data_IF_835969439774
#
_entry.id   IF_835969439774
#
_cell.length_a   1.000
_cell.length_b   1.000
_cell.length_c   1.000
_cell.angle_alpha   90.00
_cell.angle_beta   90.00
_cell.angle_gamma   90.00
#
_symmetry.space_group_name_H-M   'P 1'
#
loop_
_entity.id
_entity.type
_entity.pdbx_description
1 polymer ?
#
# COMPACT_ATOMS: atom_id res chain seq x y z
N UNK A 1 13.20 33.42 13.38
CA UNK A 1 14.52 32.46 13.67
C UNK A 1 13.61 31.10 14.11
N UNK A 2 13.79 30.68 12.80
CA UNK A 2 13.63 29.28 12.57
C UNK A 2 14.49 28.23 12.98
N UNK A 3 13.82 27.99 14.58
CA UNK A 3 14.80 26.71 15.52
C UNK A 3 14.44 25.28 13.85
N UNK A 4 15.63 24.65 13.45
CA UNK A 4 15.74 23.76 12.93
C UNK A 4 14.77 22.54 14.01
N UNK A 5 14.07 22.32 13.48
CA UNK A 5 12.77 20.78 13.96
C UNK A 5 13.61 19.73 13.61
N UNK A 6 14.33 19.22 14.62
CA UNK A 6 14.77 18.00 14.50
C UNK A 6 14.23 16.34 13.80
N UNK A 7 14.69 15.73 13.61
CA UNK A 7 13.69 14.17 13.14
C UNK A 7 13.30 14.18 14.24
N UNK A 8 13.05 13.83 15.46
CA UNK A 8 12.35 13.66 16.35
C UNK A 8 10.96 14.05 16.62
N UNK A 9 11.21 15.82 16.11
CA UNK A 9 9.98 16.05 16.39
C UNK A 9 8.98 16.17 14.96
N UNK A 10 9.19 15.70 14.10
CA UNK A 10 8.78 15.61 13.18
C UNK A 10 7.92 13.86 13.42
N UNK A 11 8.93 12.76 13.73
CA UNK A 11 8.25 11.71 14.58
C UNK A 11 7.04 11.69 15.24
N UNK A 12 7.74 12.43 16.52
CA UNK A 12 6.24 12.44 17.04
C UNK A 12 5.23 13.25 16.91
N UNK A 13 5.18 14.22 15.96
CA UNK A 13 3.99 14.41 15.11
C UNK A 13 3.38 13.52 14.15
N UNK A 14 3.73 12.67 13.43
CA UNK A 14 3.98 11.67 12.76
C UNK A 14 2.61 10.57 13.52
N UNK A 15 3.49 10.03 14.45
CA UNK A 15 2.80 8.98 15.44
C UNK A 15 1.62 9.74 15.76
N UNK A 16 1.17 10.87 16.92
CA UNK A 16 0.30 11.60 16.98
C UNK A 16 -0.79 11.31 15.82
N UNK A 17 -0.26 12.12 14.88
CA UNK A 17 -1.74 12.26 13.57
C UNK A 17 -2.07 10.88 13.16
N UNK A 18 -1.21 9.90 13.29
CA UNK A 18 -1.46 8.11 13.08
C UNK A 18 -2.48 7.69 13.86
N UNK A 19 -2.08 7.76 14.97
CA UNK A 19 -2.86 7.28 16.20
C UNK A 19 -4.23 7.92 16.36
N UNK A 20 -4.23 9.36 15.32
CA UNK A 20 -5.60 10.09 15.65
C UNK A 20 -6.79 9.57 14.26
N UNK A 21 -5.96 8.94 13.51
CA UNK A 21 -6.60 8.79 12.29
C UNK A 21 -6.57 7.58 12.20
N UNK A 22 -5.97 6.32 13.25
CA UNK A 22 -6.33 5.40 13.35
C UNK A 22 -8.00 5.38 14.39
N UNK A 23 -7.56 5.94 15.33
CA UNK A 23 -8.68 5.97 16.30
C UNK A 23 -10.11 6.32 15.38
N UNK A 24 -10.45 7.51 14.43
CA UNK A 24 -11.03 7.24 13.52
C UNK A 24 -11.72 6.85 12.68
N UNK A 25 -11.31 5.92 11.87
CA UNK A 25 -11.08 4.85 11.69
C UNK A 25 -12.40 3.65 12.11
N UNK A 26 -11.36 3.67 13.45
CA UNK A 26 -11.71 2.39 14.05
C UNK A 26 -13.47 3.20 14.73
N UNK A 27 -13.93 4.48 14.79
CA UNK A 27 -15.21 4.78 15.22
C UNK A 27 -15.97 4.41 14.05
N UNK A 28 -15.42 4.47 12.62
CA UNK A 28 -16.52 4.11 11.61
C UNK A 28 -16.15 2.24 11.09
N UNK A 29 -16.19 1.46 11.89
CA UNK A 29 -15.99 -0.22 11.84
C UNK A 29 -16.61 -0.26 10.30
N UNK A 30 -18.16 -0.07 10.41
CA UNK A 30 -18.62 -0.75 9.27
C UNK A 30 -18.01 -0.41 7.62
N UNK A 31 -17.38 1.01 7.43
CA UNK A 31 -16.58 1.53 6.69
C UNK A 31 -15.47 0.74 6.68
N UNK A 32 -14.88 0.70 7.56
CA UNK A 32 -13.80 -0.03 7.63
C UNK A 32 -13.49 -1.01 7.07
N UNK A 33 -14.45 -2.01 7.46
CA UNK A 33 -14.59 -3.72 7.43
C UNK A 33 -15.32 -3.92 6.23
N UNK A 34 -16.18 -3.22 5.23
CA UNK A 34 -16.59 -3.20 3.58
C UNK A 34 -15.61 -3.02 3.17
N UNK A 35 -14.53 -1.96 3.20
CA UNK A 35 -13.82 -1.54 2.13
C UNK A 35 -13.12 -2.44 2.28
N UNK A 36 -12.36 -3.01 3.22
CA UNK A 36 -11.19 -3.87 3.39
C UNK A 36 -11.63 -5.48 2.76
N UNK A 37 -12.82 -5.42 3.32
CA UNK A 37 -13.59 -6.69 2.26
C UNK A 37 -13.50 -6.80 0.80
N UNK A 38 -13.64 -5.21 0.59
CA UNK A 38 -13.85 -5.24 -0.54
C UNK A 38 -12.33 -5.71 -1.36
N UNK A 39 -11.10 -4.61 -0.82
CA UNK A 39 -9.82 -4.80 -1.57
C UNK A 39 -9.17 -6.48 -1.24
N UNK A 40 -9.90 -7.10 -0.75
CA UNK A 40 -9.53 -8.69 -0.26
C UNK A 40 -10.19 -9.61 -1.71
N UNK A 41 -11.92 -9.05 -2.09
CA UNK A 41 -12.29 -9.63 -3.01
C UNK A 41 -11.47 -8.83 -4.32
N UNK A 42 -11.00 -7.78 -4.39
CA UNK A 42 -10.44 -7.33 -5.42
C UNK A 42 -9.24 -7.72 -6.15
N UNK A 43 -8.18 -8.41 -4.53
CA UNK A 43 -7.25 -9.10 -4.81
C UNK A 43 -7.35 -10.30 -4.85
N UNK A 44 -8.14 -10.79 -4.70
CA UNK A 44 -8.34 -12.56 -5.05
C UNK A 44 -9.20 -12.97 -6.70
N UNK A 45 -9.91 -11.75 -7.06
CA UNK A 45 -10.35 -11.87 -8.40
C UNK A 45 -9.31 -11.53 -9.44
N UNK A 46 -8.11 -10.67 -9.18
CA UNK A 46 -7.10 -10.75 -10.01
C UNK A 46 -5.91 -11.78 -9.50
N UNK A 47 -6.31 -12.51 -8.79
CA UNK A 47 -5.87 -14.16 -8.42
C UNK A 47 -6.53 -14.99 -9.36
N UNK A 48 -7.23 -14.92 -9.29
CA UNK A 48 -8.53 -16.10 -10.15
C UNK A 48 -8.33 -15.83 -11.11
N UNK A 49 -8.09 -14.14 -11.79
CA UNK A 49 -8.38 -14.38 -12.91
C UNK A 49 -6.85 -14.75 -13.71
N UNK A 50 -5.41 -14.89 -13.05
CA UNK A 50 -4.45 -15.47 -13.68
C UNK A 50 -4.72 -17.21 -13.47
N UNK A 51 -5.17 -17.61 -12.76
CA UNK A 51 -6.05 -19.05 -12.53
C UNK A 51 -6.18 -19.62 -14.08
N UNK A 52 -7.63 -18.63 -14.20
CA UNK A 52 -8.35 -19.04 -15.27
C UNK A 52 -7.53 -19.04 -16.52
N UNK A 53 -6.81 -17.89 -16.65
CA UNK A 53 -5.91 -17.81 -18.06
C UNK A 53 -4.83 -18.60 -18.26
N UNK A 54 -4.57 -19.35 -16.99
CA UNK A 54 -3.39 -20.09 -17.22
C UNK A 54 -3.75 -21.57 -17.21
N UNK A 55 -5.01 -22.04 -16.75
CA UNK A 55 -6.04 -23.02 -16.96
C UNK A 55 -6.22 -23.15 -18.65
N UNK A 56 -6.07 -22.51 -19.32
CA UNK A 56 -6.41 -21.66 -21.31
C UNK A 56 -5.94 -22.08 -21.83
N UNK A 57 -4.38 -21.57 -21.45
CA UNK A 57 -2.81 -20.92 -21.67
C UNK A 57 -1.83 -22.31 -20.98
N UNK A 58 -1.20 -22.66 -21.07
CA UNK A 58 -0.83 -23.40 -19.80
C UNK A 58 0.35 -22.44 -19.85
N UNK A 59 1.31 -22.32 -20.76
CA UNK A 59 2.55 -21.51 -20.83
C UNK A 59 2.31 -20.18 -21.77
N UNK A 60 2.53 -18.78 -21.47
CA UNK A 60 2.76 -17.52 -22.39
C UNK A 60 4.41 -17.26 -22.58
N UNK A 61 4.69 -17.25 -23.39
CA UNK A 61 5.75 -16.80 -23.94
C UNK A 61 7.36 -17.59 -23.08
N UNK A 62 6.66 -18.64 -22.59
CA UNK A 62 7.47 -19.18 -21.58
C UNK A 62 7.45 -19.39 -20.40
N UNK A 63 6.45 -18.44 -19.46
CA UNK A 63 5.82 -18.09 -18.44
C UNK A 63 4.94 -18.53 -18.42
N UNK A 64 4.77 -19.30 -16.57
CA UNK A 64 3.97 -20.49 -16.23
C UNK A 64 3.24 -19.23 -15.28
N UNK A 65 1.92 -20.24 -14.57
CA UNK A 65 1.09 -19.35 -13.34
C UNK A 65 2.09 -19.21 -12.53
N UNK A 66 3.16 -19.82 -12.23
CA UNK A 66 4.12 -19.64 -11.03
C UNK A 66 4.34 -18.13 -11.15
N UNK A 67 5.32 -18.06 -12.26
CA UNK A 67 5.99 -16.79 -12.60
C UNK A 67 5.25 -15.77 -12.36
N UNK A 68 4.38 -15.92 -13.01
CA UNK A 68 3.00 -14.73 -13.09
C UNK A 68 2.42 -14.49 -11.63
N UNK A 69 2.31 -15.20 -11.52
CA UNK A 69 1.82 -15.06 -9.48
C UNK A 69 3.13 -15.10 -8.69
N UNK A 70 4.22 -15.00 -8.73
CA UNK A 70 5.53 -14.45 -8.28
C UNK A 70 5.59 -13.06 -8.59
N UNK A 71 5.04 -12.07 -10.28
CA UNK A 71 5.20 -11.04 -10.18
C UNK A 71 3.77 -10.03 -9.99
N UNK A 72 2.59 -10.80 -9.69
CA UNK A 72 1.56 -10.39 -8.95
C UNK A 72 2.06 -9.76 -7.51
N UNK A 73 2.28 -11.56 -6.44
CA UNK A 73 2.92 -11.19 -5.05
C UNK A 73 3.54 -9.78 -5.30
N UNK A 74 4.98 -9.73 -5.99
CA UNK A 74 5.70 -8.87 -5.71
C UNK A 74 5.55 -7.73 -6.04
N UNK A 75 4.66 -7.17 -7.35
CA UNK A 75 3.89 -5.69 -7.76
C UNK A 75 2.99 -5.40 -6.43
N UNK A 76 2.79 -6.65 -5.48
CA UNK A 76 1.01 -5.82 -4.58
C UNK A 76 2.51 -5.66 -3.14
N UNK A 77 3.70 -6.20 -3.22
CA UNK A 77 4.07 -5.96 -2.33
C UNK A 77 4.97 -5.00 -2.04
N UNK A 78 5.72 -4.21 -3.60
CA UNK A 78 6.12 -3.04 -3.77
C UNK A 78 5.53 -1.97 -3.83
N UNK A 79 3.79 -1.82 -4.15
CA UNK A 79 3.20 -0.96 -4.04
C UNK A 79 2.37 -0.37 -2.50
N UNK A 80 2.39 -1.54 -1.76
CA UNK A 80 1.63 -1.37 -0.54
C UNK A 80 2.38 -0.30 0.35
N UNK A 81 3.60 -0.40 0.62
CA UNK A 81 4.51 1.14 1.34
C UNK A 81 3.88 2.20 0.31
N UNK A 82 3.12 2.53 -0.54
CA UNK A 82 2.94 4.00 -1.32
C UNK A 82 1.78 4.03 -0.95
N UNK A 83 1.08 2.97 -1.09
CA UNK A 83 -0.35 3.05 -0.69
C UNK A 83 -0.23 3.41 0.92
N UNK A 84 0.06 2.62 1.94
CA UNK A 84 0.11 3.03 3.21
C UNK A 84 0.28 4.13 3.33
N UNK A 85 1.58 5.18 2.99
CA UNK A 85 2.34 6.20 3.70
C UNK A 85 1.63 7.14 2.48
N UNK A 86 1.57 7.23 1.53
CA UNK A 86 1.13 8.10 0.51
C UNK A 86 -0.24 8.04 -0.24
N UNK A 87 -1.17 7.34 0.51
CA UNK A 87 -2.51 7.04 0.26
C UNK A 87 -3.15 8.84 -0.52
N UNK A 88 -3.46 9.73 0.52
CA UNK A 88 -3.64 11.13 1.03
C UNK A 88 -3.09 11.96 -0.49
N UNK A 89 -2.12 11.28 -1.26
CA UNK A 89 -1.91 11.95 -2.48
C UNK A 89 -2.84 12.04 -4.12
N UNK A 90 -3.93 10.78 -3.81
CA UNK A 90 -5.17 10.70 -4.61
C UNK A 90 -6.14 11.89 -4.37
N UNK A 91 -6.16 12.39 -2.98
CA UNK A 91 -6.89 13.49 -2.80
C UNK A 91 -6.67 14.84 -3.12
N UNK A 92 -5.36 15.06 -3.77
CA UNK A 92 -4.00 16.22 -4.21
C UNK A 92 -5.18 16.90 -4.81
N UNK A 93 -5.89 16.31 -6.09
CA UNK A 93 -6.61 16.97 -6.97
C UNK A 93 -7.46 17.87 -6.19
N UNK A 94 -8.48 17.01 -6.07
CA UNK A 94 -9.56 16.98 -5.32
C UNK A 94 -9.88 18.24 -4.43
N UNK A 95 -8.33 18.74 -3.39
CA UNK A 95 -8.39 19.46 -2.34
C UNK A 95 -8.09 20.79 -2.78
N UNK A 96 -7.31 20.52 -3.99
CA UNK A 96 -6.86 21.94 -4.90
C UNK A 96 -7.92 22.82 -5.33
N UNK A 97 -8.69 22.08 -5.69
CA UNK A 97 -9.91 22.40 -6.77
C UNK A 97 -11.25 23.23 -5.68
N UNK A 98 -11.46 22.38 -4.64
CA UNK A 98 -12.29 22.76 -3.73
C UNK A 98 -11.98 23.73 -2.39
N UNK A 99 -10.49 24.22 -2.75
CA UNK A 99 -9.49 24.94 -1.82
C UNK A 99 -9.29 24.18 -0.74
N UNK A 100 -9.85 23.28 -0.14
CA UNK A 100 -9.36 22.57 1.32
C UNK A 100 -8.02 22.82 1.67
N UNK A 101 -7.07 22.58 0.71
CA UNK A 101 -6.13 22.55 0.75
C UNK A 101 -4.93 23.87 1.47
N UNK A 102 -5.61 24.77 1.50
CA UNK A 102 -5.55 25.71 2.47
C UNK A 102 -5.08 25.39 4.10
N UNK A 103 -6.23 24.77 4.40
CA UNK A 103 -6.30 23.97 5.97
C UNK A 103 -4.62 23.35 6.11
N UNK A 104 -3.53 23.38 5.22
CA UNK A 104 -2.38 22.92 5.64
C UNK A 104 -1.49 24.31 5.80
N UNK A 105 -1.57 25.25 4.69
CA UNK A 105 -0.83 26.32 5.14
C UNK A 105 -0.45 27.12 6.14
N UNK A 106 -1.88 26.94 7.02
CA UNK A 106 -1.77 27.42 8.87
C UNK A 106 -1.34 26.64 9.50
N UNK A 107 -0.73 25.39 9.07
CA UNK A 107 -0.55 24.68 10.22
C UNK A 107 0.89 24.85 10.38
N UNK A 108 1.65 25.30 11.78
CA UNK A 108 3.21 25.40 11.73
C UNK A 108 3.88 24.38 11.75
N UNK A 109 4.08 23.78 10.58
CA UNK A 109 4.88 22.57 9.82
C UNK A 109 5.11 22.32 8.39
N UNK A 110 5.97 21.78 8.05
CA UNK A 110 5.74 21.66 6.46
C UNK A 110 4.12 21.13 5.83
N UNK A 111 4.27 21.82 5.11
CA UNK A 111 2.79 21.84 4.35
C UNK A 111 2.67 20.06 3.69
N UNK A 112 3.80 20.01 3.10
CA UNK A 112 3.94 18.50 2.30
C UNK A 112 3.64 17.44 3.58
N UNK A 113 4.82 17.10 4.31
CA UNK A 113 4.80 16.46 5.80
C UNK A 113 3.79 16.56 6.06
N UNK A 114 2.54 17.55 6.80
CA UNK A 114 1.69 17.28 7.27
C UNK A 114 0.54 16.68 6.73
N UNK A 115 0.55 16.84 4.70
CA UNK A 115 -0.33 16.18 4.01
C UNK A 115 -0.03 14.84 3.64
N UNK A 116 0.77 14.35 3.97
CA UNK A 116 1.42 13.04 3.29
C UNK A 116 0.92 12.19 4.82
N UNK A 117 0.95 12.82 6.01
CA UNK A 117 1.12 12.16 7.12
C UNK A 117 -0.37 12.18 7.67
N UNK A 118 -1.27 12.88 7.37
CA UNK A 118 -2.74 12.95 7.35
C UNK A 118 -3.25 11.50 7.52
N UNK A 119 -2.99 11.15 6.08
CA UNK A 119 -4.13 9.47 6.06
C UNK A 119 -3.07 8.63 5.96
N UNK A 120 -3.91 7.48 6.57
CA UNK A 120 -2.52 6.33 6.82
C UNK A 120 -3.35 4.85 6.62
N UNK A 121 -3.21 4.05 5.33
CA UNK A 121 -4.14 3.33 4.63
C UNK A 121 -3.69 1.74 5.38
N UNK A 122 -5.07 1.44 6.63
CA UNK A 122 -4.33 0.60 7.43
C UNK A 122 -4.48 -1.17 6.51
N UNK A 123 -5.78 -0.45 5.32
CA UNK A 123 -6.01 -1.51 4.57
C UNK A 123 -4.81 -1.91 3.95
N UNK A 124 -3.83 -1.89 3.60
CA UNK A 124 -2.50 -1.63 2.86
C UNK A 124 -1.57 -3.04 3.50
N UNK A 125 -2.12 -2.97 5.06
CA UNK A 125 -1.71 -4.16 5.60
C UNK A 125 -2.27 -5.31 5.18
N UNK A 126 -3.15 -5.50 4.72
CA UNK A 126 -3.87 -6.65 4.55
C UNK A 126 -3.76 -7.41 2.97
N UNK A 127 -3.13 -6.04 2.05
CA UNK A 127 -2.84 -6.44 0.75
C UNK A 127 -1.33 -6.71 0.94
N UNK A 128 -0.38 -6.03 1.71
CA UNK A 128 0.71 -6.57 2.19
C UNK A 128 1.06 -8.18 2.55
N UNK A 129 -0.38 -8.53 3.61
CA UNK A 129 0.07 -9.78 4.04
C UNK A 129 -0.42 -10.96 2.75
N UNK A 130 -1.70 -10.28 1.97
CA UNK A 130 -1.81 -11.16 0.69
C UNK A 130 -0.78 -11.27 -0.27
N UNK A 131 -0.24 -10.22 -0.47
CA UNK A 131 1.02 -10.13 -1.42
C UNK A 131 2.25 -11.01 -1.09
N UNK A 132 2.19 -10.96 0.19
CA UNK A 132 3.71 -11.32 0.73
C UNK A 132 3.00 -13.13 0.34
N UNK A 133 2.32 -13.35 0.59
CA UNK A 133 1.75 -14.75 1.31
C UNK A 133 1.61 -15.73 -0.50
N UNK A 134 1.11 -14.58 -1.43
CA UNK A 134 1.26 -15.40 -2.71
C UNK A 134 2.78 -15.18 -3.63
N UNK A 135 3.37 -14.18 -2.63
CA UNK A 135 4.96 -14.29 -3.61
C UNK A 135 5.73 -15.40 -2.85
N UNK A 136 5.37 -15.69 -1.45
CA UNK A 136 6.29 -17.33 -0.50
C UNK A 136 5.89 -18.46 -1.13
N UNK A 137 4.43 -18.53 -1.72
CA UNK A 137 3.72 -19.55 -2.04
C UNK A 137 4.27 -19.62 -3.63
N UNK A 138 4.54 -18.63 -5.11
CA UNK A 138 5.06 -18.79 -6.06
C UNK A 138 6.58 -19.03 -6.19
N UNK A 139 7.07 -18.38 -5.16
CA UNK A 139 8.58 -18.66 -4.92
C UNK A 139 8.89 -20.16 -4.33
N UNK A 140 8.42 -20.51 -3.48
CA UNK A 140 8.43 -21.91 -3.44
C UNK A 140 8.16 -22.77 -4.79
N UNK A 141 7.02 -22.73 -5.45
CA UNK A 141 6.73 -23.25 -6.04
C UNK A 141 7.89 -23.44 -7.63
N UNK A 142 8.33 -21.64 -8.27
CA UNK A 142 9.83 -21.84 -9.01
C UNK A 142 11.05 -22.57 -8.78
N UNK A 143 10.87 -22.71 -7.15
CA UNK A 143 12.39 -23.21 -6.83
C UNK A 143 13.55 -22.23 -7.05
N UNK A 144 13.26 -21.01 -6.86
CA UNK A 144 14.36 -19.92 -7.22
C UNK A 144 15.42 -19.97 -6.20
N UNK A 145 16.86 -20.85 -5.82
CA UNK A 145 17.20 -20.50 -4.70
C UNK A 145 17.46 -19.07 -4.57
N UNK A 146 17.63 -18.74 -2.96
CA UNK A 146 18.00 -17.84 -2.38
C UNK A 146 19.47 -17.10 -2.67
N UNK A 147 19.82 -17.00 -3.81
CA UNK A 147 21.42 -16.16 -3.68
C UNK A 147 21.16 -14.42 -3.59
N UNK A 148 22.06 -14.23 -2.75
CA UNK A 148 21.96 -12.91 -3.02
C UNK A 148 22.22 -12.18 -4.35
N UNK A 149 22.74 -13.00 -5.19
CA UNK A 149 22.60 -12.18 -6.51
C UNK A 149 21.25 -12.21 -7.20
N UNK A 150 20.58 -13.16 -7.10
CA UNK A 150 18.83 -13.09 -7.42
C UNK A 150 18.19 -12.16 -7.37
N UNK A 151 18.63 -11.49 -6.18
CA UNK A 151 17.70 -10.24 -5.35
C UNK A 151 18.24 -8.76 -5.90
N UNK A 152 19.20 -9.12 -6.59
CA UNK A 152 20.09 -7.59 -6.82
C UNK A 152 19.98 -7.43 -8.70
N UNK A 153 19.71 -8.55 -9.51
CA UNK A 153 18.54 -8.71 -10.69
C UNK A 153 17.93 -8.34 -11.42
#
# INVERSE_FOLDING_TARGET
>A
MSKKRGLKFYLSIYRKILIQDLKSKMSYRADFIISTFGMIMTNLAGFITFIVLFHNFPTINGWDLNHMLFLYGFSLVALTPVQCFFDNNWNLRAMVYSGDFIKYCFRPVNVFFYFMSEVFDVKGLGQLAFGLGTLIYAWAKIGIPVTFITIAQ
#
